data_IF_116555735691
#
_entry.id   IF_116555735691
#
_cell.length_a   1.000
_cell.length_b   1.000
_cell.length_c   1.000
_cell.angle_alpha   90.00
_cell.angle_beta   90.00
_cell.angle_gamma   90.00
#
_symmetry.space_group_name_H-M   'P 1'
#
loop_
_entity.id
_entity.type
_entity.pdbx_description
1 polymer ?
#
# COMPACT_ATOMS: atom_id res chain seq x y z
N UNK A 1 -27.41 25.68 41.65
CA UNK A 1 -28.40 25.99 40.97
C UNK A 1 -27.99 26.81 39.48
N UNK A 2 -27.73 25.71 38.75
CA UNK A 2 -27.49 26.05 37.06
C UNK A 2 -25.98 25.05 36.81
N UNK A 3 -26.34 23.87 36.01
CA UNK A 3 -25.59 22.88 35.35
C UNK A 3 -25.50 23.77 33.54
N UNK A 4 -24.66 24.21 32.99
CA UNK A 4 -25.15 23.96 31.51
C UNK A 4 -24.23 22.80 30.87
N UNK A 5 -24.82 22.48 29.45
CA UNK A 5 -24.92 21.38 29.10
C UNK A 5 -23.78 20.53 28.61
N UNK A 6 -23.83 19.41 28.87
CA UNK A 6 -23.00 18.30 28.15
C UNK A 6 -23.01 18.48 26.23
N UNK A 7 -22.05 19.28 25.95
CA UNK A 7 -21.83 19.34 24.51
C UNK A 7 -21.32 18.32 24.05
N UNK A 8 -21.83 17.18 23.19
CA UNK A 8 -21.76 15.77 22.37
C UNK A 8 -20.58 16.42 21.31
N UNK A 9 -19.61 16.70 20.76
CA UNK A 9 -18.70 16.84 20.00
C UNK A 9 -18.00 15.86 19.44
N UNK A 10 -18.98 15.18 18.48
CA UNK A 10 -18.59 13.92 17.24
C UNK A 10 -17.72 14.88 16.17
N UNK A 11 -16.48 14.93 15.88
CA UNK A 11 -15.87 15.48 15.37
C UNK A 11 -14.55 14.59 14.58
N UNK A 12 -14.48 13.13 14.26
CA UNK A 12 -14.62 13.34 12.39
C UNK A 12 -12.96 13.75 12.17
N UNK A 13 -12.14 12.37 12.14
CA UNK A 13 -11.25 12.27 11.45
C UNK A 13 -10.06 13.43 10.67
N UNK A 14 -9.55 13.97 11.61
CA UNK A 14 -8.35 14.92 10.64
C UNK A 14 -6.82 14.45 10.50
N UNK A 15 -6.74 13.04 9.76
CA UNK A 15 -5.72 12.80 9.43
C UNK A 15 -5.39 14.03 7.90
N UNK A 16 -4.45 14.96 8.59
CA UNK A 16 -4.27 15.58 7.94
C UNK A 16 -2.23 16.18 8.33
N UNK A 17 -2.12 15.60 7.08
CA UNK A 17 -1.08 16.28 5.86
C UNK A 17 0.85 16.35 6.87
N UNK A 18 1.61 15.58 7.30
CA UNK A 18 2.93 15.99 7.33
C UNK A 18 3.56 14.98 6.20
N UNK A 19 3.44 15.65 4.73
CA UNK A 19 4.26 15.07 3.59
C UNK A 19 4.74 16.46 3.51
N UNK A 20 6.20 16.63 3.89
CA UNK A 20 6.97 18.11 3.29
C UNK A 20 8.63 16.94 3.98
N UNK A 21 9.50 17.44 2.62
CA UNK A 21 10.71 17.21 2.20
C UNK A 21 11.07 16.27 1.77
N UNK A 22 11.20 16.16 0.45
CA UNK A 22 12.80 15.39 -0.41
C UNK A 22 12.85 16.20 -1.73
N UNK A 23 13.43 17.37 -1.97
CA UNK A 23 13.95 17.38 -2.55
C UNK A 23 15.67 17.67 -3.04
N UNK A 24 15.75 17.01 -4.24
CA UNK A 24 17.37 17.56 -5.00
C UNK A 24 17.74 16.20 -4.97
N UNK A 25 17.80 15.22 -5.81
CA UNK A 25 19.06 14.74 -7.06
C UNK A 25 18.80 14.15 -7.52
N UNK A 26 19.02 14.49 -9.30
CA UNK A 26 18.77 14.33 -10.65
C UNK A 26 18.67 12.73 -11.24
N UNK A 27 19.24 12.15 -10.36
CA UNK A 27 19.80 10.54 -10.33
C UNK A 27 19.02 9.87 -9.55
N UNK A 28 18.56 10.25 -8.11
CA UNK A 28 17.57 9.70 -7.41
C UNK A 28 16.53 9.66 -6.95
N UNK A 29 15.51 10.28 -8.01
CA UNK A 29 14.54 10.89 -8.45
C UNK A 29 13.90 9.49 -8.87
N UNK A 30 14.34 9.03 -9.96
CA UNK A 30 14.00 7.86 -10.57
C UNK A 30 13.72 6.43 -9.16
N UNK A 31 14.46 6.54 -8.65
CA UNK A 31 14.67 5.28 -7.74
C UNK A 31 13.91 5.53 -6.76
N UNK A 32 13.39 6.87 -6.26
CA UNK A 32 12.56 7.67 -5.58
C UNK A 32 11.19 7.38 -5.54
N UNK A 33 10.73 7.44 -7.05
CA UNK A 33 8.94 7.62 -7.55
C UNK A 33 9.21 5.87 -7.46
N UNK A 34 10.05 4.92 -7.86
CA UNK A 34 9.62 3.61 -8.09
C UNK A 34 9.10 3.23 -6.48
N UNK A 35 10.09 3.60 -5.49
CA UNK A 35 10.15 3.80 -3.38
C UNK A 35 8.73 3.89 -3.28
N UNK A 36 8.24 4.92 -3.68
CA UNK A 36 7.32 5.81 -3.03
C UNK A 36 6.15 5.10 -3.76
N UNK A 37 6.09 4.45 -4.88
CA UNK A 37 4.96 3.50 -5.64
C UNK A 37 5.07 1.98 -4.82
N UNK A 38 6.12 1.78 -4.67
CA UNK A 38 6.00 0.32 -3.95
C UNK A 38 5.45 0.44 -2.31
N UNK A 39 5.75 1.60 -1.92
CA UNK A 39 4.74 1.79 -0.58
C UNK A 39 3.37 2.34 -1.00
N UNK A 40 3.16 2.88 -1.90
CA UNK A 40 1.52 3.51 -1.89
C UNK A 40 1.05 1.76 -2.25
N UNK A 41 1.49 1.11 -3.20
CA UNK A 41 1.11 -0.27 -3.21
C UNK A 41 0.94 -1.27 -1.97
N UNK A 42 1.58 -1.21 -1.09
CA UNK A 42 1.91 -2.03 -0.29
C UNK A 42 0.71 -1.42 1.21
N UNK A 43 0.51 -0.16 1.27
CA UNK A 43 -0.20 0.43 2.08
C UNK A 43 -1.57 0.40 1.05
N UNK A 44 -1.65 -0.02 0.05
CA UNK A 44 -3.50 0.03 -0.35
C UNK A 44 -3.39 -1.76 -0.06
N UNK A 45 -2.32 -2.82 -0.30
CA UNK A 45 -3.09 -4.09 -0.07
C UNK A 45 -3.08 -4.66 1.65
N UNK A 46 -2.50 -3.70 2.59
CA UNK A 46 -2.61 -3.74 4.17
C UNK A 46 -3.99 -3.06 4.45
N UNK A 47 -4.40 -1.89 3.66
CA UNK A 47 -5.52 -1.73 3.90
C UNK A 47 -7.08 -2.43 3.59
N UNK A 48 -6.73 -2.90 2.30
CA UNK A 48 -8.10 -3.91 1.48
C UNK A 48 -7.74 -5.05 2.02
N UNK A 49 -6.28 -5.59 2.33
CA UNK A 49 -6.76 -6.69 3.45
C UNK A 49 -7.38 -6.73 4.56
N UNK A 50 -7.14 -5.85 5.17
CA UNK A 50 -8.00 -5.71 6.75
C UNK A 50 -8.61 -5.40 6.45
N UNK A 51 -10.08 -4.94 5.67
CA UNK A 51 -10.97 -4.96 5.44
C UNK A 51 -11.70 -5.86 4.78
N UNK A 52 -10.94 -6.62 4.19
CA UNK A 52 -11.76 -7.98 3.58
C UNK A 52 -11.53 -9.28 4.85
N UNK A 53 -10.20 -9.08 5.05
CA UNK A 53 -10.26 -10.54 6.04
C UNK A 53 -11.15 -10.24 7.66
N UNK A 54 -12.01 -9.00 7.71
CA UNK A 54 -13.32 -8.88 8.64
C UNK A 54 -14.44 -9.61 8.39
N UNK A 55 -14.39 -9.92 7.23
CA UNK A 55 -15.78 -10.47 5.96
C UNK A 55 -15.32 -11.70 5.66
N UNK A 56 -13.99 -12.05 5.21
CA UNK A 56 -14.34 -13.54 4.56
C UNK A 56 -12.74 -14.38 5.12
N UNK A 57 -12.56 -15.18 4.41
CA UNK A 57 -11.42 -16.40 5.02
C UNK A 57 -10.03 -15.29 4.51
N UNK A 58 -9.12 -15.80 5.08
CA UNK A 58 -7.99 -14.90 4.73
C UNK A 58 -7.62 -14.92 3.70
N UNK A 59 -7.35 -16.44 2.77
CA UNK A 59 -7.14 -16.71 1.27
C UNK A 59 -8.15 -15.52 0.66
N UNK A 60 -9.26 -15.54 0.67
CA UNK A 60 -10.28 -14.83 -0.48
C UNK A 60 -9.98 -13.64 -0.09
N UNK A 61 -9.55 -13.11 1.27
CA UNK A 61 -8.64 -11.18 1.42
C UNK A 61 -7.76 -11.22 0.55
N UNK A 62 -6.75 -12.20 0.98
CA UNK A 62 -5.39 -12.04 -0.15
C UNK A 62 -5.95 -12.11 -1.42
N UNK A 63 -6.47 -12.70 -2.12
CA UNK A 63 -7.05 -12.87 -3.24
C UNK A 63 -7.86 -11.20 -3.80
N UNK A 64 -8.32 -11.38 -3.32
CA UNK A 64 -9.18 -9.59 -3.22
C UNK A 64 -8.58 -8.57 -3.02
N UNK A 65 -7.72 -8.57 -2.11
CA UNK A 65 -6.73 -7.47 -1.62
C UNK A 65 -5.53 -7.44 -3.39
N UNK A 66 -5.25 -8.17 -3.57
CA UNK A 66 -4.13 -8.04 -4.64
C UNK A 66 -5.18 -7.31 -6.41
N UNK A 67 -6.29 -7.94 -6.52
CA UNK A 67 -7.33 -7.96 -7.43
C UNK A 67 -7.63 -6.05 -7.05
N UNK A 68 -7.98 -5.59 -6.03
CA UNK A 68 -7.98 -4.26 -5.20
C UNK A 68 -7.10 -3.49 -5.89
N UNK A 69 -6.04 -3.89 -5.69
CA UNK A 69 -4.67 -2.74 -5.79
C UNK A 69 -4.06 -3.09 -6.57
N UNK A 70 -4.39 -4.05 -8.19
CA UNK A 70 -3.49 -3.60 -9.47
C UNK A 70 -3.44 -2.53 -10.03
N UNK A 71 -4.51 -1.49 -9.97
CA UNK A 71 -3.73 -0.01 -10.55
C UNK A 71 -2.34 0.57 -10.23
N UNK A 72 -2.16 -0.07 -8.61
CA UNK A 72 -1.24 0.56 -7.92
C UNK A 72 0.50 -0.22 -8.67
N UNK A 73 0.05 -1.50 -8.41
CA UNK A 73 0.52 -2.45 -8.67
C UNK A 73 1.28 -2.16 -10.29
N UNK A 74 0.38 -2.09 -11.34
CA UNK A 74 0.71 -1.56 -13.13
C UNK A 74 1.75 -0.04 -12.55
N UNK A 75 1.89 0.62 -11.69
CA UNK A 75 1.93 2.17 -11.87
C UNK A 75 3.58 1.71 -10.89
N UNK A 76 3.46 0.61 -10.17
CA UNK A 76 5.32 0.36 -9.28
C UNK A 76 5.99 -0.24 -10.27
N UNK A 77 5.03 -1.44 -11.12
CA UNK A 77 5.71 -1.78 -12.32
C UNK A 77 6.07 -1.19 -13.42
N UNK A 78 5.24 -0.34 -13.99
CA UNK A 78 5.84 0.75 -14.77
C UNK A 78 7.25 1.40 -14.47
N UNK A 79 7.32 2.51 -13.00
CA UNK A 79 8.19 2.69 -13.00
C UNK A 79 9.83 1.92 -12.67
N UNK A 80 9.41 0.59 -12.52
CA UNK A 80 10.18 -0.23 -12.93
C UNK A 80 11.06 -0.53 -13.92
N UNK A 81 10.33 -0.24 -14.78
CA UNK A 81 10.83 -0.58 -16.22
C UNK A 81 11.47 0.53 -16.87
N UNK A 82 10.79 1.77 -16.40
CA UNK A 82 12.16 2.83 -16.68
C UNK A 82 13.50 3.03 -15.97
N UNK A 83 14.09 1.85 -15.64
CA UNK A 83 15.44 1.78 -14.75
C UNK A 83 16.26 1.41 -15.60
N UNK A 84 17.01 1.28 -16.43
CA UNK A 84 18.10 1.46 -17.36
C UNK A 84 18.36 -0.32 -17.53
N UNK A 85 18.35 -1.21 -16.04
CA UNK A 85 18.98 -2.44 -15.59
C UNK A 85 17.44 -3.12 -15.77
N UNK A 86 16.59 -3.19 -16.10
CA UNK A 86 15.19 -3.85 -16.26
C UNK A 86 14.76 -3.29 -17.66
N UNK A 87 14.09 -4.03 -18.15
CA UNK A 87 13.39 -4.01 -19.80
C UNK A 87 12.28 -4.44 -18.80
N UNK A 88 10.81 -4.85 -19.97
CA UNK A 88 9.61 -5.02 -19.70
C UNK A 88 9.32 -6.51 -19.66
N UNK A 89 10.05 -7.37 -20.43
CA UNK A 89 10.11 -8.59 -20.05
C UNK A 89 10.43 -9.31 -18.80
N UNK A 90 11.70 -8.28 -18.32
CA UNK A 90 12.05 -8.80 -16.54
C UNK A 90 11.08 -8.06 -15.92
N UNK A 91 10.26 -7.52 -16.14
CA UNK A 91 9.36 -6.64 -14.93
C UNK A 91 8.44 -8.08 -14.93
N UNK A 92 7.56 -8.43 -16.24
CA UNK A 92 6.91 -9.08 -16.33
C UNK A 92 7.23 -10.97 -15.81
N UNK A 93 8.63 -11.07 -16.09
CA UNK A 93 9.22 -12.06 -15.14
C UNK A 93 8.84 -12.20 -13.69
N UNK A 94 9.34 -11.32 -13.29
CA UNK A 94 9.18 -10.89 -11.95
C UNK A 94 8.31 -10.56 -11.12
N UNK A 95 6.99 -9.99 -11.91
CA UNK A 95 5.61 -9.89 -11.46
C UNK A 95 5.07 -11.36 -10.61
N UNK A 96 5.36 -12.45 -11.21
CA UNK A 96 4.91 -13.08 -10.12
C UNK A 96 5.42 -13.25 -8.52
N UNK A 97 6.45 -13.47 -8.80
CA UNK A 97 7.64 -13.82 -8.09
C UNK A 97 7.44 -12.39 -6.69
N UNK A 98 7.50 -11.52 -7.23
CA UNK A 98 6.82 -10.39 -6.80
C UNK A 98 5.22 -10.59 -5.36
N UNK A 99 4.39 -11.21 -6.82
CA UNK A 99 2.77 -11.26 -6.23
C UNK A 99 3.39 -12.17 -5.11
N UNK A 100 3.65 -12.93 -4.59
CA UNK A 100 3.99 -14.49 -4.38
C UNK A 100 4.72 -14.07 -2.94
N UNK A 101 5.84 -13.22 -2.75
CA UNK A 101 6.18 -11.86 -1.70
C UNK A 101 5.36 -11.57 -1.03
N UNK A 102 4.11 -10.91 -1.85
CA UNK A 102 3.24 -10.09 -1.36
C UNK A 102 2.24 -10.76 -0.74
N UNK A 103 2.05 -12.26 -1.05
CA UNK A 103 0.85 -12.76 -0.01
C UNK A 103 1.55 -13.52 0.83
N UNK A 104 2.18 -14.15 0.40
CA UNK A 104 2.94 -14.59 2.59
C UNK A 104 3.54 -13.29 3.39
N UNK A 105 3.29 -12.38 3.05
CA UNK A 105 3.43 -11.02 3.75
C UNK A 105 2.29 -10.88 4.37
N UNK A 106 1.48 -10.70 3.44
CA UNK A 106 -0.45 -10.42 4.22
C UNK A 106 -0.27 -11.56 5.11
N UNK A 107 -0.09 -12.93 4.98
CA UNK A 107 -0.57 -13.78 5.61
C UNK A 107 0.35 -14.34 6.61
N UNK A 108 1.74 -13.79 7.28
CA UNK A 108 2.45 -13.69 7.97
C UNK A 108 2.19 -12.35 8.79
N UNK A 109 1.53 -11.28 8.21
CA UNK A 109 1.38 -10.22 8.94
C UNK A 109 0.10 -10.21 9.98
N UNK A 110 -0.91 -10.72 9.25
CA UNK A 110 -1.97 -11.04 10.32
C UNK A 110 -1.83 -12.37 10.90
N UNK A 111 -0.48 -13.21 10.60
CA UNK A 111 -0.63 -13.89 11.69
C UNK A 111 -0.13 -13.70 12.62
N UNK A 112 1.06 -11.98 12.99
CA UNK A 112 1.18 -11.39 14.62
C UNK A 112 0.00 -10.82 14.84
N UNK A 113 -0.31 -11.67 16.11
CA UNK A 113 -1.43 -10.74 17.26
C UNK A 113 -0.71 -9.53 17.57
N UNK A 114 -1.70 -8.85 17.37
CA UNK A 114 -1.75 -7.13 18.15
C UNK A 114 -1.60 -7.26 19.63
#
# INVERSE_FOLDING_TARGET
MGEPPTMTIRAGAACALLLTLACGYPGFARAGEAADLHAAWRGCLQRSFAAQAAQTSRADAVEASLRACRTREAAYLAALSTSPLLDDEDVARARPALIQKAKGWLLAGAARPL
#
